data_IF_862168030595
#
_entry.id   IF_862168030595
#
_cell.length_a   1.000
_cell.length_b   1.000
_cell.length_c   1.000
_cell.angle_alpha   90.00
_cell.angle_beta   90.00
_cell.angle_gamma   90.00
#
_symmetry.space_group_name_H-M   'P 1'
#
loop_
_entity.id
_entity.type
_entity.pdbx_description
1 polymer ?
#
# COMPACT_ATOMS: atom_id res chain seq x y z
N UNK A 1 36.64 -27.15 52.95
CA UNK A 1 35.37 -27.34 53.39
C UNK A 1 34.52 -27.44 52.57
N UNK A 2 33.62 -28.26 51.68
CA UNK A 2 32.90 -29.33 51.86
C UNK A 2 31.46 -28.36 51.79
N UNK A 3 30.82 -28.85 50.78
CA UNK A 3 30.24 -30.59 50.30
C UNK A 3 29.21 -29.97 48.92
N UNK A 4 28.69 -30.90 48.13
CA UNK A 4 27.89 -31.04 47.25
C UNK A 4 27.36 -32.54 47.64
N UNK A 5 26.07 -33.15 47.34
CA UNK A 5 24.86 -32.50 46.45
C UNK A 5 23.59 -32.84 47.79
N UNK A 6 22.69 -32.99 47.57
CA UNK A 6 21.41 -33.62 47.56
C UNK A 6 20.62 -33.23 46.37
N UNK A 7 19.55 -34.60 45.88
CA UNK A 7 18.74 -34.88 44.87
C UNK A 7 17.05 -34.96 45.54
N UNK A 8 16.50 -34.85 44.89
CA UNK A 8 14.92 -35.89 45.08
C UNK A 8 13.95 -35.21 45.84
N UNK A 9 12.55 -34.65 45.39
CA UNK A 9 11.55 -35.53 44.92
C UNK A 9 10.48 -35.31 44.15
N UNK A 10 10.17 -36.28 43.46
CA UNK A 10 8.82 -36.74 42.98
C UNK A 10 7.64 -36.54 43.86
N UNK A 11 6.38 -35.28 42.96
CA UNK A 11 5.05 -35.81 42.91
C UNK A 11 4.61 -36.11 41.89
N UNK A 12 3.86 -37.06 41.60
CA UNK A 12 2.82 -37.45 40.68
C UNK A 12 1.42 -36.86 41.45
N UNK A 13 0.46 -36.59 40.35
CA UNK A 13 -0.99 -36.24 40.53
C UNK A 13 -1.39 -37.10 38.82
N UNK A 14 -2.31 -38.33 39.56
CA UNK A 14 -3.13 -38.79 38.48
C UNK A 14 -4.50 -38.77 38.99
N UNK A 15 -5.48 -38.25 37.88
CA UNK A 15 -6.78 -38.41 38.10
C UNK A 15 -7.48 -38.24 37.09
N UNK A 16 -8.47 -38.20 36.54
CA UNK A 16 -9.01 -39.47 36.03
C UNK A 16 -10.04 -39.64 34.41
N UNK A 17 -10.10 -41.09 34.15
CA UNK A 17 -10.89 -41.44 33.27
C UNK A 17 -12.08 -41.15 33.33
N UNK A 18 -13.35 -41.08 32.93
CA UNK A 18 -14.72 -40.92 32.77
C UNK A 18 -15.30 -41.22 31.42
N UNK A 19 -15.56 -42.32 31.24
CA UNK A 19 -15.99 -42.94 29.87
C UNK A 19 -17.83 -43.05 30.57
N UNK A 20 -18.88 -42.50 29.83
CA UNK A 20 -20.62 -42.65 29.59
C UNK A 20 -20.74 -42.98 28.42
N UNK A 21 -20.78 -44.44 27.85
CA UNK A 21 -21.52 -44.91 27.01
C UNK A 21 -23.01 -45.15 27.56
N UNK A 22 -24.06 -44.91 26.85
CA UNK A 22 -25.26 -45.26 27.01
C UNK A 22 -26.25 -45.64 25.64
N UNK A 23 -26.41 -46.75 24.98
CA UNK A 23 -27.28 -46.74 23.72
C UNK A 23 -28.47 -46.93 23.98
N UNK A 24 -29.35 -46.79 22.84
CA UNK A 24 -30.56 -47.57 23.14
C UNK A 24 -30.91 -47.36 21.37
N UNK A 25 -30.64 -47.91 20.10
CA UNK A 25 -31.70 -48.95 19.69
C UNK A 25 -33.08 -48.57 19.50
N UNK A 26 -32.81 -49.02 18.05
CA UNK A 26 -34.41 -49.09 17.65
C UNK A 26 -35.33 -47.82 17.19
N UNK A 27 -35.80 -47.77 15.64
CA UNK A 27 -36.00 -48.93 14.64
C UNK A 27 -36.62 -48.34 13.29
N UNK A 28 -36.20 -48.57 12.33
CA UNK A 28 -37.06 -48.36 11.34
C UNK A 28 -38.49 -49.00 10.63
N UNK A 29 -39.59 -48.58 10.30
CA UNK A 29 -40.26 -48.92 9.49
C UNK A 29 -41.42 -47.35 8.94
N UNK A 30 -42.20 -47.91 7.77
CA UNK A 30 -42.65 -47.00 6.89
C UNK A 30 -43.73 -46.62 7.08
N UNK A 31 -44.46 -45.57 6.56
CA UNK A 31 -46.01 -45.64 5.90
C UNK A 31 -46.27 -44.60 4.87
N UNK A 32 -46.62 -45.36 4.21
CA UNK A 32 -47.97 -45.30 3.60
C UNK A 32 -49.15 -44.04 2.89
N UNK A 33 -48.82 -43.61 1.24
CA UNK A 33 -49.65 -42.14 1.36
C UNK A 33 -51.45 -42.23 1.39
N UNK A 34 -51.82 -41.25 0.67
CA UNK A 34 -53.00 -40.70 0.71
C UNK A 34 -54.14 -40.22 1.22
N UNK A 35 -55.50 -39.31 0.98
CA UNK A 35 -55.95 -38.46 -0.16
C UNK A 35 -55.75 -36.89 -0.13
N UNK A 36 -55.74 -36.72 -1.39
CA UNK A 36 -56.08 -35.20 -1.94
C UNK A 36 -57.58 -34.73 -1.23
N UNK A 37 -58.15 -33.36 -0.94
CA UNK A 37 -59.51 -32.70 -1.30
C UNK A 37 -59.33 -32.36 -2.74
N UNK A 38 -60.77 -32.18 -3.42
CA UNK A 38 -60.85 -31.57 -4.49
C UNK A 38 -62.10 -30.05 -3.94
N UNK A 39 -61.78 -29.41 -4.90
CA UNK A 39 -62.17 -28.04 -5.19
C UNK A 39 -63.04 -26.98 -4.55
N UNK A 40 -62.45 -25.83 -5.04
CA UNK A 40 -63.12 -24.45 -4.82
C UNK A 40 -62.41 -23.50 -6.43
N UNK A 41 -63.78 -23.16 -6.85
CA UNK A 41 -63.65 -22.52 -8.04
C UNK A 41 -63.61 -21.16 -7.71
N UNK A 42 -63.26 -20.27 -8.98
CA UNK A 42 -62.94 -18.89 -8.84
C UNK A 42 -62.42 -18.18 -10.27
N UNK A 43 -63.49 -17.39 -10.72
CA UNK A 43 -63.93 -16.92 -12.19
C UNK A 43 -62.76 -15.87 -13.06
N UNK A 44 -63.77 -15.46 -13.78
CA UNK A 44 -62.85 -15.19 -15.50
C UNK A 44 -62.10 -14.03 -15.84
N UNK A 45 -61.44 -14.23 -16.94
CA UNK A 45 -60.36 -13.91 -17.38
C UNK A 45 -61.12 -11.90 -17.60
N UNK A 46 -60.32 -11.14 -17.81
CA UNK A 46 -60.27 -9.77 -18.05
C UNK A 46 -59.42 -9.43 -19.30
N UNK A 47 -59.70 -8.88 -20.71
CA UNK A 47 -59.01 -8.81 -21.79
C UNK A 47 -57.91 -7.61 -21.18
N UNK A 48 -56.16 -8.52 -21.94
CA UNK A 48 -55.78 -7.37 -21.68
C UNK A 48 -54.65 -7.52 -23.18
N UNK A 49 -54.82 -6.18 -23.97
CA UNK A 49 -54.36 -5.82 -25.25
C UNK A 49 -52.94 -6.20 -25.24
N UNK A 50 -52.32 -6.49 -27.13
CA UNK A 50 -51.26 -6.93 -27.42
C UNK A 50 -50.33 -6.30 -26.72
N UNK A 51 -49.32 -6.30 -25.98
CA UNK A 51 -48.40 -6.05 -25.67
C UNK A 51 -46.60 -5.79 -27.08
N UNK A 52 -46.67 -4.83 -27.29
CA UNK A 52 -45.10 -4.77 -28.07
C UNK A 52 -43.83 -5.27 -27.46
N UNK A 53 -43.29 -6.16 -28.75
CA UNK A 53 -42.56 -6.94 -28.59
C UNK A 53 -41.51 -6.49 -28.22
N UNK A 54 -40.85 -6.54 -27.04
CA UNK A 54 -39.95 -6.00 -25.69
C UNK A 54 -38.65 -7.01 -26.93
N UNK A 55 -37.77 -6.08 -27.45
CA UNK A 55 -36.32 -6.84 -27.93
C UNK A 55 -36.06 -7.64 -26.69
N UNK A 56 -35.76 -8.85 -27.23
CA UNK A 56 -34.69 -9.59 -26.12
C UNK A 56 -33.36 -9.07 -25.35
N UNK A 57 -33.14 -9.07 -24.04
CA UNK A 57 -32.07 -8.24 -23.59
C UNK A 57 -30.70 -9.01 -24.29
N UNK A 58 -29.80 -7.83 -24.63
CA UNK A 58 -28.08 -8.02 -25.42
C UNK A 58 -27.96 -9.11 -24.45
N UNK A 59 -27.11 -9.78 -24.72
CA UNK A 59 -26.43 -10.87 -24.19
C UNK A 59 -25.00 -9.81 -23.59
N UNK A 60 -25.05 -10.17 -22.35
CA UNK A 60 -23.67 -9.32 -21.64
C UNK A 60 -22.59 -9.65 -22.79
N UNK A 61 -21.85 -8.89 -23.56
CA UNK A 61 -20.77 -8.74 -23.86
C UNK A 61 -19.08 -8.87 -23.17
N UNK A 62 -18.60 -9.88 -23.77
CA UNK A 62 -17.07 -10.14 -22.81
C UNK A 62 -16.23 -8.64 -22.99
N UNK A 63 -15.65 -7.90 -22.63
CA UNK A 63 -14.86 -7.19 -21.85
C UNK A 63 -13.60 -6.73 -23.18
N UNK A 64 -13.19 -8.19 -23.78
CA UNK A 64 -12.33 -7.85 -24.49
C UNK A 64 -12.49 -8.03 -25.78
N UNK A 65 -13.86 -8.38 -26.26
CA UNK A 65 -14.87 -7.92 -27.89
C UNK A 65 -14.72 -6.62 -28.71
N UNK A 66 -14.28 -6.94 -29.42
CA UNK A 66 -14.43 -6.27 -30.25
C UNK A 66 -15.60 -6.22 -31.34
N UNK A 67 -16.74 -5.40 -30.81
CA UNK A 67 -18.17 -5.49 -32.23
C UNK A 67 -18.40 -4.59 -33.02
N UNK A 68 -19.53 -4.28 -33.76
CA UNK A 68 -19.84 -2.97 -34.44
C UNK A 68 -21.41 -3.69 -34.22
N UNK A 69 -21.85 -1.83 -33.91
CA UNK A 69 -23.03 -1.27 -33.38
C UNK A 69 -23.90 -1.79 -35.50
N UNK A 70 -24.90 -1.47 -35.14
CA UNK A 70 -26.47 -1.54 -36.47
C UNK A 70 -26.15 -0.12 -36.72
N UNK A 71 -25.66 0.73 -36.47
CA UNK A 71 -25.05 2.29 -36.75
C UNK A 71 -23.53 2.55 -37.37
N UNK A 72 -22.79 1.20 -37.64
CA UNK A 72 -21.61 0.70 -38.22
C UNK A 72 -20.55 1.23 -36.98
N UNK A 73 -20.56 1.35 -36.16
CA UNK A 73 -19.92 1.72 -34.87
C UNK A 73 -18.89 1.18 -34.21
N UNK A 74 -17.39 1.03 -34.50
CA UNK A 74 -16.82 -0.01 -33.76
C UNK A 74 -16.72 0.18 -31.99
N UNK A 75 -16.86 -0.90 -31.00
CA UNK A 75 -16.98 -1.38 -30.06
C UNK A 75 -15.63 -1.95 -29.22
N UNK A 76 -15.29 -2.01 -28.53
CA UNK A 76 -14.27 -2.72 -27.76
C UNK A 76 -14.69 -3.04 -26.43
N UNK A 77 -15.06 -3.67 -25.89
CA UNK A 77 -15.98 -4.14 -25.43
C UNK A 77 -17.35 -3.22 -24.79
N UNK A 78 -17.48 -2.00 -24.09
CA UNK A 78 -18.67 -0.95 -23.68
C UNK A 78 -17.82 0.20 -24.62
N UNK A 79 -16.43 0.08 -24.88
CA UNK A 79 -15.99 1.61 -25.21
C UNK A 79 -16.01 1.77 -26.90
N UNK A 80 -16.85 2.76 -27.06
CA UNK A 80 -16.48 3.38 -28.55
C UNK A 80 -14.96 3.31 -28.90
N UNK A 81 -14.85 2.81 -29.73
CA UNK A 81 -13.34 2.90 -31.15
C UNK A 81 -12.87 3.74 -31.33
N UNK A 82 -13.55 4.72 -31.21
CA UNK A 82 -13.59 6.56 -32.11
C UNK A 82 -12.91 7.11 -30.88
N UNK A 83 -13.11 6.66 -29.57
CA UNK A 83 -12.84 7.04 -28.54
C UNK A 83 -11.37 7.09 -28.13
N UNK A 84 -10.59 6.06 -28.56
CA UNK A 84 -9.56 6.09 -28.56
C UNK A 84 -8.84 6.92 -30.00
N UNK A 85 -7.73 7.79 -29.72
CA UNK A 85 -7.28 8.64 -30.63
C UNK A 85 -6.41 8.04 -31.64
N UNK A 86 -6.35 8.23 -33.18
CA UNK A 86 -5.38 7.78 -33.85
C UNK A 86 -3.95 7.26 -33.16
N UNK A 87 -3.49 8.96 -32.96
CA UNK A 87 -1.98 9.33 -32.28
C UNK A 87 -1.83 9.80 -30.91
N UNK A 88 -2.28 8.54 -29.97
CA UNK A 88 -2.59 9.08 -28.94
C UNK A 88 -1.14 10.15 -28.21
N UNK A 89 -0.08 9.78 -28.75
CA UNK A 89 0.87 10.62 -28.13
C UNK A 89 0.84 12.03 -29.01
N UNK A 90 -0.01 12.27 -30.00
CA UNK A 90 0.35 13.33 -30.58
C UNK A 90 -1.10 14.45 -30.15
N UNK A 91 -1.86 13.46 -29.08
CA UNK A 91 -2.95 14.65 -28.51
C UNK A 91 -2.08 15.12 -27.20
N UNK A 92 -1.28 14.04 -26.40
CA UNK A 92 -0.82 14.37 -25.22
C UNK A 92 0.96 15.33 -25.09
N UNK A 93 1.10 15.46 -26.62
CA UNK A 93 2.07 16.71 -26.95
C UNK A 93 1.51 18.14 -27.74
N UNK A 94 0.29 18.21 -27.47
CA UNK A 94 -0.04 19.04 -27.96
C UNK A 94 -0.65 20.49 -26.86
N UNK A 95 0.94 20.85 -26.57
CA UNK A 95 0.80 22.26 -25.47
C UNK A 95 -0.16 23.68 -25.66
N UNK A 96 -1.01 23.17 -27.21
CA UNK A 96 -1.92 24.10 -27.54
C UNK A 96 -2.62 24.67 -26.55
N UNK A 97 -2.35 26.28 -25.03
CA UNK A 97 -3.59 26.48 -24.73
C UNK A 97 -5.18 26.92 -25.39
N UNK A 98 -6.27 25.98 -25.32
CA UNK A 98 -7.47 26.19 -25.44
C UNK A 98 -7.49 28.11 -24.63
N UNK A 99 -7.14 28.50 -25.35
CA UNK A 99 -7.06 30.23 -24.80
C UNK A 99 -8.92 30.74 -25.94
N UNK A 100 -9.80 30.76 -24.72
CA UNK A 100 -10.72 31.45 -24.58
C UNK A 100 -10.10 32.97 -24.74
N UNK A 101 -11.15 33.47 -25.92
CA UNK A 101 -10.98 35.04 -26.73
C UNK A 101 -11.46 35.95 -24.81
N UNK A 102 -9.71 36.12 -24.26
CA UNK A 102 -10.01 37.51 -23.33
C UNK A 102 -8.95 36.47 -22.28
N UNK A 103 -7.55 37.53 -22.12
CA UNK A 103 -7.06 37.10 -21.34
C UNK A 103 -5.20 37.20 -21.36
N UNK A 104 -5.04 38.47 -21.43
CA UNK A 104 -3.28 38.99 -21.71
C UNK A 104 -2.16 37.77 -21.36
N UNK A 105 -1.21 38.12 -21.88
CA UNK A 105 0.15 37.48 -21.34
C UNK A 105 1.03 38.85 -20.79
N UNK A 106 2.08 38.39 -19.81
CA UNK A 106 3.03 39.34 -19.59
C UNK A 106 4.35 38.98 -20.19
N UNK A 107 4.82 39.32 -21.23
CA UNK A 107 6.02 39.15 -21.82
C UNK A 107 7.14 38.87 -21.42
N UNK A 108 8.00 38.20 -21.18
CA UNK A 108 9.70 38.68 -21.15
C UNK A 108 10.54 38.87 -22.04
N UNK A 109 11.08 39.73 -22.34
CA UNK A 109 12.14 39.56 -23.10
C UNK A 109 13.70 40.01 -22.43
N UNK A 110 14.48 39.31 -23.14
CA UNK A 110 16.43 39.68 -23.48
C UNK A 110 16.04 39.27 -24.51
N UNK A 111 16.80 40.22 -25.33
CA UNK A 111 17.85 41.04 -25.11
C UNK A 111 18.23 41.94 -25.72
N UNK A 112 19.41 42.58 -26.11
CA UNK A 112 19.93 43.51 -27.33
C UNK A 112 21.52 44.08 -26.45
N UNK A 113 22.53 44.07 -27.28
CA UNK A 113 23.68 44.54 -26.83
C UNK A 113 23.17 46.13 -27.67
N UNK A 114 24.45 47.30 -26.49
CA UNK A 114 24.88 48.20 -27.51
C UNK A 114 25.83 48.57 -26.81
N UNK A 115 27.19 48.84 -27.05
CA UNK A 115 28.45 49.38 -26.83
C UNK A 115 28.69 51.15 -26.09
N UNK A 116 29.40 51.04 -25.24
CA UNK A 116 30.89 52.17 -25.07
C UNK A 116 30.04 53.65 -24.55
N UNK A 117 30.34 53.69 -23.28
CA UNK A 117 31.44 54.89 -22.94
C UNK A 117 31.72 54.65 -21.32
N UNK A 118 33.26 55.18 -21.08
CA UNK A 118 33.58 55.68 -19.83
C UNK A 118 33.70 57.19 -19.56
N UNK A 119 33.41 57.57 -18.64
CA UNK A 119 34.87 58.42 -18.39
C UNK A 119 35.01 58.07 -16.93
N UNK A 120 36.61 57.96 -16.23
CA UNK A 120 36.89 58.16 -14.82
C UNK A 120 36.95 59.14 -14.06
N UNK A 121 36.53 59.22 -13.00
CA UNK A 121 37.06 60.18 -11.65
C UNK A 121 36.69 59.72 -10.42
N UNK A 122 37.66 59.01 -9.29
CA UNK A 122 39.13 59.52 -8.40
C UNK A 122 38.15 59.74 -7.33
N UNK A 123 38.81 58.95 -6.67
CA UNK A 123 38.88 59.63 -4.55
C UNK A 123 38.16 60.08 -3.74
N UNK A 124 37.64 59.47 -2.72
CA UNK A 124 38.33 60.10 -1.59
C UNK A 124 37.67 58.88 0.11
N UNK A 125 38.57 58.68 0.13
CA UNK A 125 38.78 57.87 1.47
C UNK A 125 38.04 58.71 2.79
N UNK A 126 37.52 58.43 3.91
CA UNK A 126 37.29 58.60 5.06
C UNK A 126 36.51 57.49 5.78
N UNK A 127 37.74 57.50 6.83
CA UNK A 127 37.73 56.26 8.32
C UNK A 127 37.33 57.28 9.15
N UNK A 128 36.45 57.20 9.83
CA UNK A 128 36.95 56.93 10.98
C UNK A 128 35.22 55.79 11.83
N UNK A 129 35.64 55.66 13.12
CA UNK A 129 36.96 55.30 13.99
C UNK A 129 36.22 54.25 15.03
N UNK A 130 36.93 53.38 15.69
CA UNK A 130 37.19 52.64 16.61
C UNK A 130 36.54 52.95 18.11
N UNK A 131 34.81 52.03 18.35
CA UNK A 131 34.91 52.52 19.69
C UNK A 131 34.90 51.31 20.46
N UNK A 132 35.03 50.92 21.83
CA UNK A 132 35.16 49.97 22.48
C UNK A 132 34.37 49.06 22.93
N UNK A 133 34.68 47.69 22.66
CA UNK A 133 34.28 46.33 23.51
C UNK A 133 33.56 46.07 24.18
N UNK A 134 32.39 46.45 24.62
CA UNK A 134 31.68 45.90 25.94
C UNK A 134 32.04 44.76 26.19
N UNK A 135 31.84 43.93 27.37
CA UNK A 135 32.05 42.59 27.47
C UNK A 135 30.39 41.69 27.54
N UNK A 136 30.38 41.32 26.30
CA UNK A 136 29.17 40.12 26.39
C UNK A 136 28.88 39.37 28.23
N UNK A 137 27.54 39.76 28.21
CA UNK A 137 26.82 39.13 29.62
C UNK A 137 26.67 37.73 29.36
N UNK A 138 26.63 36.57 30.01
CA UNK A 138 26.50 35.15 29.15
C UNK A 138 24.66 34.95 29.73
N UNK A 139 24.55 34.39 27.94
CA UNK A 139 22.90 34.41 27.63
C UNK A 139 23.09 32.71 28.99
N UNK A 140 21.81 32.95 29.02
CA UNK A 140 21.24 32.00 29.96
C UNK A 140 21.22 30.51 29.11
N UNK A 141 22.04 29.66 29.98
CA UNK A 141 21.96 28.02 29.47
C UNK A 141 20.25 27.82 28.93
N UNK A 142 19.85 28.31 27.66
CA UNK A 142 18.89 27.13 26.83
C UNK A 142 19.55 25.55 26.73
N UNK A 143 19.02 24.85 28.01
CA UNK A 143 19.12 23.42 27.73
C UNK A 143 18.66 23.04 26.36
N UNK A 144 19.91 22.22 26.24
CA UNK A 144 20.01 21.36 24.88
C UNK A 144 18.46 20.59 24.57
N UNK A 145 17.64 20.85 23.83
CA UNK A 145 16.66 19.94 23.51
C UNK A 145 17.14 18.20 24.01
N UNK A 146 16.67 18.10 25.25
CA UNK A 146 17.15 16.70 25.61
C UNK A 146 16.60 16.03 24.04
N UNK A 147 17.64 14.83 23.78
CA UNK A 147 17.47 13.99 22.97
C UNK A 147 15.88 13.17 23.29
N UNK A 148 14.85 13.84 22.47
CA UNK A 148 13.94 12.53 22.32
C UNK A 148 14.29 11.58 22.89
N UNK A 149 13.84 10.52 23.62
CA UNK A 149 13.97 8.98 23.53
C UNK A 149 12.51 8.98 23.07
N UNK A 150 12.38 8.80 21.58
CA UNK A 150 11.50 8.51 20.79
C UNK A 150 11.76 7.25 21.11
N UNK A 151 10.82 6.22 21.49
CA UNK A 151 10.61 5.41 21.13
C UNK A 151 9.51 5.41 20.01
N UNK A 152 10.34 5.21 18.72
CA UNK A 152 10.03 5.02 17.56
C UNK A 152 8.58 4.19 17.44
N UNK A 153 6.81 4.57 17.79
CA UNK A 153 6.23 3.62 17.90
C UNK A 153 5.71 3.64 16.40
N UNK A 154 5.61 2.18 15.92
CA UNK A 154 4.76 2.26 14.67
C UNK A 154 3.27 2.94 14.50
N UNK A 155 3.00 2.89 16.13
CA UNK A 155 1.61 3.51 15.71
C UNK A 155 1.76 5.23 15.46
N UNK A 156 2.72 5.67 15.70
CA UNK A 156 2.01 7.30 14.89
C UNK A 156 2.99 6.81 13.26
N UNK A 157 3.60 5.91 13.10
CA UNK A 157 4.17 6.14 11.83
C UNK A 157 3.43 5.66 10.68
N UNK A 158 2.90 4.51 11.05
CA UNK A 158 1.84 4.11 10.39
C UNK A 158 0.08 4.21 10.73
N UNK A 159 -0.69 4.76 11.32
CA UNK A 159 -1.77 4.42 11.96
C UNK A 159 -2.70 3.18 11.38
N UNK A 160 -3.81 3.13 11.96
CA UNK A 160 -4.67 1.68 11.93
C UNK A 160 -5.58 1.98 10.97
N UNK A 161 -6.08 3.03 10.49
CA UNK A 161 -6.69 3.10 8.98
C UNK A 161 -5.70 2.78 7.75
N UNK A 162 -4.33 3.30 8.07
CA UNK A 162 -3.56 3.02 6.82
C UNK A 162 -3.11 1.45 6.79
N UNK A 163 -3.52 1.06 7.83
CA UNK A 163 -2.86 -0.42 7.90
C UNK A 163 -3.88 -1.29 7.56
N UNK A 164 -4.63 -0.86 7.88
CA UNK A 164 -6.05 -2.10 7.47
C UNK A 164 -6.64 -1.45 5.71
N UNK A 165 -6.38 0.06 5.04
CA UNK A 165 -6.25 0.08 4.39
C UNK A 165 -5.54 -0.72 3.39
N UNK A 166 -4.03 -1.12 3.72
CA UNK A 166 -3.12 -1.46 2.87
C UNK A 166 -3.10 -2.82 2.90
N UNK A 167 -3.95 -3.48 4.16
CA UNK A 167 -4.02 -5.18 3.50
C UNK A 167 -5.02 -5.32 3.08
N UNK A 168 -5.98 -4.40 3.67
CA UNK A 168 -7.67 -5.10 2.52
C UNK A 168 -6.68 -4.42 0.76
N UNK A 169 -6.20 -3.74 0.61
CA UNK A 169 -6.00 -3.21 -1.13
C UNK A 169 -5.23 -4.94 -1.29
N UNK A 170 -3.92 -5.01 -0.75
CA UNK A 170 -3.19 -6.39 -1.12
C UNK A 170 -4.33 -7.84 -1.05
N UNK A 171 -5.36 -7.85 -0.14
CA UNK A 171 -5.99 -8.65 -0.23
C UNK A 171 -7.09 -8.58 -1.33
N UNK A 172 -7.07 -7.50 -1.82
CA UNK A 172 -8.39 -7.56 -2.70
C UNK A 172 -7.43 -7.92 -4.38
N UNK A 173 -6.44 -7.07 -4.13
CA UNK A 173 -5.47 -7.53 -5.18
C UNK A 173 -5.04 -8.91 -5.75
N UNK A 174 -4.58 -10.08 -4.28
CA UNK A 174 -4.57 -11.10 -4.20
C UNK A 174 -5.65 -12.02 -4.63
N UNK A 175 -7.41 -11.74 -4.06
CA UNK A 175 -8.23 -12.47 -4.20
C UNK A 175 -8.46 -12.30 -5.51
N UNK A 176 -8.31 -11.23 -6.31
CA UNK A 176 -8.72 -11.09 -8.29
C UNK A 176 -7.71 -11.79 -8.72
N UNK A 177 -6.30 -11.62 -8.43
CA UNK A 177 -5.62 -12.27 -8.89
C UNK A 177 -5.05 -13.62 -9.17
N UNK A 178 -5.39 -14.24 -8.21
CA UNK A 178 -4.56 -15.78 -7.81
C UNK A 178 -6.58 -16.47 -8.23
N UNK A 179 -7.30 -16.08 -8.26
CA UNK A 179 -9.09 -16.41 -8.88
C UNK A 179 -8.61 -17.20 -10.18
N UNK A 180 -7.59 -17.39 -11.24
CA UNK A 180 -7.69 -17.44 -12.44
C UNK A 180 -6.36 -18.02 -12.78
N UNK A 181 -6.24 -18.88 -13.73
CA UNK A 181 -4.75 -19.09 -14.01
C UNK A 181 -4.50 -17.58 -14.96
N UNK A 182 -5.49 -17.12 -15.58
CA UNK A 182 -5.23 -16.20 -16.78
C UNK A 182 -4.84 -14.87 -16.03
N UNK A 183 -5.50 -14.43 -14.84
CA UNK A 183 -5.14 -13.72 -13.77
C UNK A 183 -4.42 -13.25 -13.42
N UNK A 184 -3.64 -14.41 -12.97
CA UNK A 184 -1.88 -14.82 -12.01
C UNK A 184 -1.14 -14.77 -13.21
N UNK A 185 -1.30 -15.13 -14.29
CA UNK A 185 -0.34 -15.01 -15.21
C UNK A 185 0.08 -13.36 -15.85
N UNK A 186 -1.08 -12.92 -15.80
CA UNK A 186 -1.27 -11.17 -16.32
C UNK A 186 -0.27 -10.65 -15.18
N UNK A 187 -0.75 -10.62 -14.00
CA UNK A 187 -0.28 -9.82 -13.02
C UNK A 187 1.04 -10.34 -12.18
N UNK A 188 1.40 -11.22 -12.79
CA UNK A 188 2.69 -12.38 -12.10
C UNK A 188 4.17 -11.23 -10.91
N UNK A 189 4.22 -10.08 -12.04
CA UNK A 189 5.46 -9.38 -11.62
C UNK A 189 5.01 -8.30 -10.67
N UNK A 190 3.58 -8.08 -10.14
CA UNK A 190 2.93 -6.85 -9.08
C UNK A 190 2.79 -7.75 -8.04
N UNK A 191 2.84 -9.07 -8.06
CA UNK A 191 2.63 -10.31 -6.58
C UNK A 191 3.72 -10.09 -5.70
N UNK A 192 5.31 -10.25 -5.96
CA UNK A 192 6.39 -9.93 -5.29
C UNK A 192 6.33 -8.87 -4.20
N UNK A 193 6.03 -7.54 -4.88
CA UNK A 193 6.03 -6.51 -4.08
C UNK A 193 4.94 -6.46 -3.08
N UNK A 194 3.75 -7.55 -3.71
CA UNK A 194 2.23 -6.54 -2.62
C UNK A 194 2.61 -7.86 -1.59
N UNK A 195 3.13 -9.36 -1.47
CA UNK A 195 3.54 -10.27 -1.05
C UNK A 195 4.44 -9.82 0.17
N UNK A 196 5.34 -9.20 -0.30
CA UNK A 196 6.35 -9.14 0.51
C UNK A 196 5.92 -7.84 1.27
N UNK A 197 5.19 -6.71 0.62
CA UNK A 197 4.82 -5.29 1.68
C UNK A 197 3.84 -6.42 2.65
N UNK A 198 2.61 -6.97 2.45
CA UNK A 198 1.84 -7.73 3.52
C UNK A 198 2.83 -8.62 4.85
N UNK A 199 3.95 -9.17 4.53
CA UNK A 199 4.73 -9.96 5.18
C UNK A 199 5.33 -8.36 6.11
N UNK A 200 5.92 -8.03 5.42
CA UNK A 200 6.35 -6.80 6.30
C UNK A 200 5.66 -6.27 7.28
N UNK A 201 4.20 -5.63 6.89
CA UNK A 201 3.41 -5.15 7.57
C UNK A 201 2.62 -6.13 9.01
N UNK A 202 2.57 -7.23 8.56
CA UNK A 202 2.63 -8.30 10.03
C UNK A 202 2.92 -8.28 10.74
N UNK A 203 4.56 -8.47 10.30
CA UNK A 203 5.49 -8.31 11.41
C UNK A 203 5.32 -6.60 12.33
N UNK A 204 4.95 -5.74 11.64
CA UNK A 204 5.12 -4.35 11.92
C UNK A 204 3.76 -4.68 12.92
N UNK A 205 2.92 -4.92 12.56
CA UNK A 205 1.59 -5.59 13.68
C UNK A 205 1.71 -6.31 14.69
N UNK A 206 2.66 -6.95 14.45
CA UNK A 206 2.85 -7.43 16.13
C UNK A 206 3.52 -6.59 17.19
N UNK A 207 4.10 -5.98 16.60
CA UNK A 207 5.03 -5.27 17.10
C UNK A 207 4.56 -3.55 17.72
N UNK A 208 3.38 -3.27 16.93
CA UNK A 208 2.65 -2.21 17.48
C UNK A 208 2.05 -2.41 19.13
N UNK A 209 1.88 -1.34 19.36
CA UNK A 209 0.90 -0.94 21.08
C UNK A 209 -0.39 -1.53 20.74
N UNK A 210 -1.20 -0.45 19.61
CA UNK A 210 -2.26 -0.31 19.65
C UNK A 210 -2.57 -2.00 17.94
N UNK A 211 -3.63 -2.63 18.90
CA UNK A 211 -3.84 -4.21 18.04
C UNK A 211 -4.67 -4.38 17.50
N UNK A 212 -4.18 -4.61 16.15
CA UNK A 212 -5.35 -5.13 14.88
C UNK A 212 -6.17 -6.53 15.67
N UNK A 213 -7.03 -6.73 15.06
CA UNK A 213 -7.83 -7.98 15.24
C UNK A 213 -7.49 -9.25 15.22
N UNK A 214 -6.24 -9.20 13.59
CA UNK A 214 -5.87 -10.35 13.47
C UNK A 214 -4.39 -10.49 14.28
N UNK A 215 -4.18 -9.91 15.23
CA UNK A 215 -2.60 -9.49 15.58
C UNK A 215 -1.66 -10.83 16.55
N UNK A 216 -2.92 -11.37 16.96
CA UNK A 216 -2.49 -12.76 17.68
C UNK A 216 -1.81 -13.81 16.63
N UNK A 217 -2.86 -13.56 15.41
CA UNK A 217 -2.18 -14.26 14.17
C UNK A 217 -0.82 -13.85 13.51
N UNK A 218 -0.75 -12.54 13.44
CA UNK A 218 0.11 -12.03 12.65
C UNK A 218 1.73 -12.81 12.28
N UNK A 219 1.94 -13.40 12.86
CA UNK A 219 2.76 -14.31 13.03
C UNK A 219 2.81 -15.10 11.68
N UNK A 220 1.48 -16.12 11.67
CA UNK A 220 1.12 -16.94 10.73
C UNK A 220 1.10 -15.68 9.37
N UNK A 221 0.21 -14.71 9.24
CA UNK A 221 0.12 -13.49 7.81
C UNK A 221 1.53 -13.40 7.39
N UNK A 222 2.47 -12.95 8.10
CA UNK A 222 3.84 -12.98 8.27
C UNK A 222 4.60 -14.28 7.12
N UNK A 223 4.26 -15.52 7.60
CA UNK A 223 4.58 -16.60 6.86
C UNK A 223 4.58 -17.05 5.95
N UNK A 224 2.92 -17.26 5.61
CA UNK A 224 2.19 -17.34 4.90
C UNK A 224 2.55 -16.71 3.81
N UNK A 225 2.42 -15.32 3.67
CA UNK A 225 3.32 -13.76 2.88
C UNK A 225 4.40 -14.18 2.26
N UNK A 226 5.46 -14.78 3.36
CA UNK A 226 7.19 -14.67 3.18
C UNK A 226 7.09 -16.31 2.24
N UNK A 227 6.46 -17.41 1.96
CA UNK A 227 5.52 -18.62 1.60
C UNK A 227 5.86 -18.00 -0.03
N UNK A 228 4.42 -16.67 0.03
CA UNK A 228 4.26 -17.00 -1.28
C UNK A 228 5.35 -16.57 -2.62
N UNK A 229 6.43 -15.96 -1.73
CA UNK A 229 7.54 -15.40 -2.07
C UNK A 229 8.83 -16.21 -2.01
N UNK A 230 9.02 -17.24 -1.56
CA UNK A 230 10.11 -18.40 -1.56
C UNK A 230 10.81 -18.56 -2.45
N UNK A 231 10.27 -18.95 -3.67
CA UNK A 231 10.37 -19.19 -5.01
C UNK A 231 9.93 -18.60 -6.15
N UNK A 232 10.72 -18.29 -7.03
CA UNK A 232 10.50 -17.21 -8.25
C UNK A 232 9.02 -17.85 -8.94
N UNK A 233 8.38 -17.34 -9.20
CA UNK A 233 7.26 -17.33 -9.27
C UNK A 233 7.39 -18.09 -10.85
N UNK A 234 6.10 -18.80 -11.17
CA UNK A 234 6.18 -19.72 -12.12
C UNK A 234 4.98 -19.65 -13.43
N UNK A 235 4.72 -19.64 -14.99
CA UNK A 235 3.32 -19.61 -15.20
C UNK A 235 2.51 -20.82 -14.85
N UNK A 236 1.69 -19.95 -14.93
CA UNK A 236 0.56 -21.68 -15.27
C UNK A 236 0.46 -21.89 -13.89
N UNK A 237 -0.97 -23.59 -14.07
CA UNK A 237 -1.66 -23.64 -13.12
C UNK A 237 -0.86 -24.15 -11.55
N UNK A 238 -0.34 -24.93 -11.50
CA UNK A 238 0.11 -25.19 -10.65
C UNK A 238 0.92 -24.41 -9.57
N UNK A 239 1.71 -23.23 -10.07
CA UNK A 239 1.61 -22.03 -9.17
C UNK A 239 0.63 -21.27 -8.69
N UNK A 240 0.17 -20.71 -9.48
CA UNK A 240 -1.21 -20.04 -9.53
C UNK A 240 -2.08 -20.65 -8.45
N UNK A 241 -2.29 -22.25 -8.25
CA UNK A 241 -2.52 -22.91 -6.92
C UNK A 241 -2.01 -22.84 -5.84
N UNK A 242 -0.54 -23.18 -5.92
CA UNK A 242 -0.09 -22.53 -4.47
C UNK A 242 -0.26 -21.57 -4.44
N UNK A 243 -0.08 -20.84 -5.16
CA UNK A 243 -0.45 -19.46 -4.44
C UNK A 243 -1.95 -18.83 -3.20
N UNK A 244 -2.50 -19.52 -4.16
CA UNK A 244 -3.88 -19.55 -4.03
C UNK A 244 -4.65 -20.04 -2.75
N UNK A 245 -3.81 -21.37 -2.31
CA UNK A 245 -3.65 -22.00 -1.48
C UNK A 245 -3.41 -21.53 0.67
N UNK A 246 -2.29 -20.62 -0.57
CA UNK A 246 -1.58 -19.68 0.84
C UNK A 246 -2.01 -18.44 1.27
N UNK A 247 -2.76 -17.93 -0.15
CA UNK A 247 -3.63 -16.80 0.24
C UNK A 247 -4.89 -17.12 0.89
N UNK A 248 -5.79 -18.26 0.37
CA UNK A 248 -6.46 -18.74 1.39
C UNK A 248 -6.40 -18.62 2.68
N UNK A 249 -5.01 -19.53 3.32
CA UNK A 249 -5.16 -19.51 4.37
C UNK A 249 -4.17 -18.01 5.68
N UNK A 250 -4.18 -16.91 4.16
CA UNK A 250 -4.07 -15.43 4.82
C UNK A 250 -5.38 -14.56 5.25
N UNK A 251 -6.52 -15.19 4.32
CA UNK A 251 -7.93 -14.66 4.38
C UNK A 251 -8.69 -15.47 5.37
N UNK A 252 -8.69 -16.56 5.75
CA UNK A 252 -8.98 -17.20 6.81
C UNK A 252 -8.82 -16.66 8.18
N UNK A 253 -6.91 -16.16 8.54
CA UNK A 253 -6.94 -15.55 9.60
C UNK A 253 -7.54 -14.23 9.42
N UNK A 254 -7.50 -13.39 8.69
CA UNK A 254 -8.17 -12.35 8.81
C UNK A 254 -9.43 -12.34 9.28
N UNK A 255 -10.23 -13.46 8.73
CA UNK A 255 -11.70 -13.90 9.13
C UNK A 255 -12.28 -14.26 10.41
N UNK A 256 -11.07 -14.63 11.00
CA UNK A 256 -10.72 -14.67 12.39
C UNK A 256 -10.86 -16.27 12.29
N UNK A 257 -10.34 -17.21 11.24
CA UNK A 257 -10.66 -18.33 11.29
C UNK A 257 -9.76 -19.04 10.92
N UNK A 258 -8.68 -18.74 12.04
CA UNK A 258 -7.03 -20.02 11.42
C UNK A 258 -7.51 -21.30 11.16
N UNK A 259 -6.69 -21.51 10.14
CA UNK A 259 -6.87 -23.13 9.42
C UNK A 259 -5.81 -23.81 10.18
N UNK A 260 -6.62 -25.53 10.16
CA UNK A 260 -6.13 -26.30 10.63
C UNK A 260 -5.05 -27.07 10.23
N UNK A 261 -4.07 -27.27 11.15
CA UNK A 261 -2.75 -27.54 10.55
C UNK A 261 -1.56 -26.62 9.74
N UNK A 262 -1.86 -25.29 9.97
CA UNK A 262 -0.69 -24.39 9.85
C UNK A 262 0.62 -24.72 10.77
N UNK A 263 1.84 -24.66 10.14
CA UNK A 263 3.19 -24.58 10.27
C UNK A 263 3.41 -23.61 11.53
N UNK A 264 3.78 -23.66 12.82
CA UNK A 264 4.13 -23.05 13.93
C UNK A 264 5.32 -22.18 13.41
N UNK A 265 4.99 -20.71 13.15
CA UNK A 265 5.96 -19.48 12.73
C UNK A 265 7.03 -19.62 13.72
N UNK A 266 8.48 -19.30 13.62
CA UNK A 266 9.05 -18.77 14.36
C UNK A 266 8.84 -17.49 15.32
N UNK A 267 9.14 -17.76 16.58
CA UNK A 267 9.37 -16.43 17.69
C UNK A 267 9.12 -15.44 17.28
N UNK A 268 10.55 -15.43 16.76
CA UNK A 268 11.09 -13.82 16.18
C UNK A 268 11.85 -14.58 15.43
N UNK A 269 11.14 -13.64 13.90
CA UNK A 269 12.05 -13.32 12.37
C UNK A 269 12.35 -11.37 12.57
N UNK A 270 13.44 -11.86 11.44
CA UNK A 270 13.51 -10.20 11.56
C UNK A 270 12.79 -9.60 10.15
N UNK A 271 12.96 -8.32 10.01
CA UNK A 271 12.47 -7.81 8.65
C UNK A 271 13.15 -8.27 7.63
N UNK A 272 14.11 -8.79 7.24
CA UNK A 272 14.68 -8.97 6.52
C UNK A 272 14.35 -10.70 5.95
N UNK A 273 14.32 -11.24 7.01
CA UNK A 273 14.12 -12.87 6.80
C UNK A 273 12.48 -12.88 6.34
N UNK A 274 11.46 -11.81 6.79
CA UNK A 274 10.23 -11.89 5.65
C UNK A 274 10.08 -11.12 4.60
N UNK A 275 10.61 -10.34 4.28
CA UNK A 275 10.26 -9.63 3.71
C UNK A 275 11.90 -9.22 2.74
N UNK A 276 11.60 -9.63 1.26
CA UNK A 276 12.92 -9.26 0.37
C UNK A 276 13.33 -7.55 0.56
N UNK A 277 14.34 -7.08 0.06
CA UNK A 277 14.56 -5.50 0.13
C UNK A 277 14.19 -4.55 -0.82
N UNK A 278 14.42 -5.42 -2.64
CA UNK A 278 14.04 -5.30 -3.21
C UNK A 278 12.20 -5.34 -3.86
N UNK A 279 11.79 -6.33 -3.45
CA UNK A 279 10.15 -6.23 -3.18
C UNK A 279 9.62 -5.24 -2.51
N UNK A 280 10.46 -5.19 -1.44
CA UNK A 280 9.88 -3.78 -0.57
C UNK A 280 10.17 -1.85 -1.63
N UNK A 281 11.26 -1.95 -1.91
CA UNK A 281 11.86 -0.95 -2.88
C UNK A 281 10.81 -0.83 -3.71
N UNK A 282 10.74 -1.54 -4.79
CA UNK A 282 9.46 -1.60 -5.55
C UNK A 282 7.90 -1.00 -5.01
N UNK A 283 7.45 -1.71 -4.05
CA UNK A 283 6.15 -0.92 -3.66
C UNK A 283 6.50 0.49 -3.12
N UNK A 284 7.79 0.72 -2.58
CA UNK A 284 7.72 2.47 -2.06
C UNK A 284 8.33 3.04 -3.35
N UNK A 285 8.31 2.06 -4.27
CA UNK A 285 8.39 2.83 -5.65
C UNK A 285 6.84 3.38 -6.35
N UNK A 286 6.29 2.52 -6.16
CA UNK A 286 4.49 2.69 -6.46
C UNK A 286 4.28 3.85 -5.61
N UNK A 287 4.24 3.71 -4.34
CA UNK A 287 3.69 4.81 -3.90
C UNK A 287 4.39 6.50 -4.03
N UNK A 288 6.07 6.32 -4.85
CA UNK A 288 6.14 7.35 -4.71
C UNK A 288 5.78 8.03 -6.26
N UNK A 289 5.54 7.06 -7.74
CA UNK A 289 4.80 7.27 -8.30
C UNK A 289 3.37 7.50 -7.99
N UNK A 290 2.50 7.30 -7.63
CA UNK A 290 1.32 6.93 -7.31
C UNK A 290 1.19 8.77 -6.23
N UNK A 291 1.41 9.03 -5.71
CA UNK A 291 1.78 10.71 -5.01
C UNK A 291 2.33 11.65 -5.96
N UNK A 292 2.93 11.04 -6.89
CA UNK A 292 3.53 12.15 -8.13
C UNK A 292 2.36 12.22 -9.00
N UNK A 293 1.72 11.18 -9.49
CA UNK A 293 1.12 11.20 -10.99
C UNK A 293 -0.17 11.35 -10.43
N UNK A 294 -0.85 11.62 -9.03
CA UNK A 294 -2.27 11.99 -9.13
C UNK A 294 -2.32 13.07 -8.11
N UNK A 295 -1.44 13.31 -7.56
CA UNK A 295 -1.42 14.94 -7.03
C UNK A 295 -0.24 16.06 -7.57
N UNK A 296 -1.13 16.60 -8.85
CA UNK A 296 -0.10 17.65 -9.73
C UNK A 296 -0.50 18.91 -9.30
N UNK A 297 -1.51 19.61 -8.36
CA UNK A 297 -2.34 20.86 -8.28
C UNK A 297 -2.42 20.44 -6.57
N UNK A 298 -2.92 21.81 -6.17
CA UNK A 298 -3.43 22.12 -4.54
C UNK A 298 -4.55 21.65 -4.87
N UNK A 299 -5.64 21.42 -6.22
CA UNK A 299 -7.19 20.93 -5.52
C UNK A 299 -6.65 19.12 -5.87
N UNK A 300 -5.93 18.98 -6.55
CA UNK A 300 -5.92 17.44 -6.71
C UNK A 300 -5.09 17.24 -4.92
N UNK A 301 -4.47 17.83 -4.53
CA UNK A 301 -4.40 17.75 -3.51
C UNK A 301 -5.03 17.23 -1.89
N UNK A 302 -6.26 18.42 -2.57
CA UNK A 302 -7.52 18.73 -1.30
C UNK A 302 -8.32 17.22 -2.12
N UNK A 303 -8.53 16.96 -3.01
CA UNK A 303 -9.73 16.20 -3.38
C UNK A 303 -9.36 14.26 -3.23
N UNK A 304 -8.11 14.76 -2.98
CA UNK A 304 -7.21 13.08 -2.67
C UNK A 304 -6.34 12.68 -1.85
N UNK A 305 -6.48 13.95 -0.48
CA UNK A 305 -5.62 13.83 1.05
C UNK A 305 -5.78 12.14 1.59
N UNK A 306 -6.61 11.37 1.54
CA UNK A 306 -6.77 10.36 2.05
C UNK A 306 -6.05 9.31 1.40
N UNK A 307 -5.67 9.18 0.00
CA UNK A 307 -4.86 8.49 -0.84
C UNK A 307 -3.83 8.89 -0.42
N UNK A 308 -2.98 10.30 -0.58
CA UNK A 308 -2.10 11.01 -0.41
C UNK A 308 -0.90 10.59 1.31
N UNK A 309 -2.00 10.61 2.13
CA UNK A 309 -1.92 10.13 3.71
C UNK A 309 -1.46 9.12 3.67
N UNK A 310 -1.96 7.74 2.88
CA UNK A 310 -2.19 6.50 2.70
C UNK A 310 -0.40 5.96 2.29
N UNK A 311 -0.41 6.78 1.04
CA UNK A 311 0.68 6.07 0.33
C UNK A 311 1.84 7.03 0.86
N UNK A 312 2.10 7.98 1.63
CA UNK A 312 3.14 8.72 2.60
C UNK A 312 3.21 7.95 3.88
N UNK A 313 2.35 6.73 4.23
CA UNK A 313 2.32 6.42 5.69
C UNK A 313 2.73 4.94 5.21
N UNK A 314 2.66 4.41 4.36
CA UNK A 314 3.43 3.05 3.83
C UNK A 314 4.63 3.58 3.17
N UNK A 315 4.94 4.56 2.74
CA UNK A 315 6.49 4.98 2.05
C UNK A 315 7.31 5.16 3.21
N UNK A 316 6.95 5.71 4.17
CA UNK A 316 7.72 5.94 5.72
C UNK A 316 7.49 4.85 6.60
N UNK A 317 7.02 4.09 6.60
CA UNK A 317 7.09 2.78 7.17
C UNK A 317 8.12 1.99 6.32
N UNK A 318 7.60 1.51 5.26
CA UNK A 318 8.92 0.46 4.31
C UNK A 318 10.09 1.14 4.33
N UNK A 319 10.53 2.75 4.19
CA UNK A 319 11.87 3.25 4.81
C UNK A 319 12.41 2.84 5.72
N UNK A 320 11.42 2.72 6.87
CA UNK A 320 11.71 2.42 8.27
C UNK A 320 12.19 1.23 8.18
N UNK A 321 11.47 0.03 7.73
CA UNK A 321 11.43 -1.62 7.57
C UNK A 321 13.16 -1.20 6.93
N UNK A 322 13.23 -0.77 6.13
CA UNK A 322 14.67 -0.98 5.05
C UNK A 322 15.99 -0.14 5.61
N UNK A 323 15.65 0.51 6.63
CA UNK A 323 16.68 0.86 7.59
C UNK A 323 17.05 -0.16 8.91
N UNK A 324 16.13 -1.20 9.15
CA UNK A 324 16.42 -1.91 10.45
C UNK A 324 17.79 -2.33 10.38
N UNK A 325 18.25 -3.12 11.71
CA UNK A 325 19.57 -3.36 11.46
C UNK A 325 19.44 -5.38 11.01
N UNK A 326 20.25 -4.84 10.06
CA UNK A 326 20.29 -6.55 9.79
C UNK A 326 19.61 -6.50 7.97
N UNK A 327 18.88 -5.53 7.53
CA UNK A 327 17.82 -5.76 6.64
C UNK A 327 18.40 -5.16 5.44
N UNK A 328 19.09 -4.35 5.34
CA UNK A 328 19.95 -3.50 4.15
C UNK A 328 21.55 -3.42 4.37
N UNK A 329 22.03 -1.97 4.42
CA UNK A 329 23.61 -1.80 4.43
C UNK A 329 23.69 -1.57 6.10
N UNK A 330 24.79 -1.58 6.71
CA UNK A 330 24.72 -1.70 8.63
C UNK A 330 25.57 -0.82 8.24
N UNK A 331 25.58 0.09 7.52
CA UNK A 331 26.32 1.89 7.70
C UNK A 331 25.36 2.68 7.75
N UNK A 332 25.58 3.71 8.74
CA UNK A 332 24.97 5.06 9.27
C UNK A 332 24.67 6.12 7.74
N UNK A 333 25.39 5.75 6.55
CA UNK A 333 24.76 6.75 5.00
C UNK A 333 23.96 6.19 4.58
N UNK A 334 23.99 4.74 4.40
CA UNK A 334 22.60 4.07 3.68
C UNK A 334 21.17 4.08 5.08
N UNK A 335 21.85 3.93 6.26
CA UNK A 335 20.53 4.48 7.34
C UNK A 335 20.16 5.59 7.20
N UNK A 336 20.84 6.75 6.52
CA UNK A 336 20.67 8.19 6.94
C UNK A 336 19.63 8.26 5.52
N UNK A 337 19.64 7.77 4.25
CA UNK A 337 19.20 7.59 3.30
C UNK A 337 17.72 7.36 4.07
N UNK A 338 17.46 6.35 4.28
CA UNK A 338 15.96 6.00 4.50
C UNK A 338 15.48 6.94 5.55
N UNK A 339 15.81 7.28 6.64
CA UNK A 339 15.20 8.32 7.92
C UNK A 339 15.11 9.12 7.02
N UNK A 340 16.24 10.15 6.11
CA UNK A 340 15.62 11.45 5.25
C UNK A 340 14.80 11.00 4.14
N UNK A 341 14.18 9.85 3.99
CA UNK A 341 12.59 9.11 3.16
C UNK A 341 11.59 8.67 3.94
N UNK A 342 11.89 8.74 5.38
CA UNK A 342 10.92 8.58 6.64
C UNK A 342 10.33 9.67 6.86
N UNK A 343 11.40 10.93 7.17
CA UNK A 343 10.93 12.36 7.46
C UNK A 343 10.17 13.22 6.33
N UNK A 344 10.65 12.68 5.08
CA UNK A 344 10.10 13.43 3.93
C UNK A 344 8.89 12.96 3.88
N UNK A 345 8.18 11.95 3.83
CA UNK A 345 7.16 11.14 3.90
C UNK A 345 6.03 11.35 5.17
N UNK A 346 6.67 11.85 6.14
CA UNK A 346 5.93 12.49 7.57
C UNK A 346 5.61 13.99 6.95
N UNK A 347 6.22 14.49 6.34
CA UNK A 347 6.06 15.82 5.68
C UNK A 347 5.00 15.93 4.95
N UNK A 348 5.08 14.81 3.89
CA UNK A 348 3.95 14.63 3.00
C UNK A 348 2.64 14.51 3.72
N UNK A 349 2.78 13.91 4.99
CA UNK A 349 1.47 13.50 5.13
C UNK A 349 0.72 14.82 6.04
N UNK A 350 1.90 15.54 6.79
CA UNK A 350 1.76 17.05 7.32
C UNK A 350 1.05 17.97 6.32
N UNK A 351 1.46 18.00 5.03
CA UNK A 351 1.33 19.65 4.37
C UNK A 351 0.12 18.56 3.60
N UNK A 352 -0.16 17.66 3.53
CA UNK A 352 -2.01 16.93 3.03
C UNK A 352 -2.25 17.18 3.92
N UNK A 353 -2.13 17.29 5.20
CA UNK A 353 -3.51 17.52 6.33
C UNK A 353 -3.68 18.98 6.34
N UNK A 354 -2.73 19.61 5.72
CA UNK A 354 -2.99 21.20 6.27
C UNK A 354 -3.36 22.06 4.89
N UNK A 355 -3.42 21.00 3.89
CA UNK A 355 -3.28 21.00 2.31
C UNK A 355 -2.71 22.10 1.94
N UNK A 356 -1.52 22.21 1.97
CA UNK A 356 -0.08 23.11 2.13
C UNK A 356 0.57 22.22 0.62
N UNK A 357 0.24 22.70 -0.71
CA UNK A 357 0.56 22.22 -1.93
C UNK A 357 2.31 22.35 -1.96
N UNK A 358 2.62 23.58 -1.41
CA UNK A 358 3.91 23.98 -1.72
C UNK A 358 4.87 22.83 -0.93
N UNK A 359 4.20 22.73 0.59
CA UNK A 359 4.94 21.97 1.32
C UNK A 359 5.18 19.88 0.92
N UNK A 360 3.88 20.00 -0.08
CA UNK A 360 3.76 18.38 -0.61
C UNK A 360 5.14 18.56 -1.62
N UNK A 361 4.96 19.25 -2.12
CA UNK A 361 6.03 19.58 -3.49
C UNK A 361 7.61 19.28 -2.71
N UNK A 362 7.70 19.89 -2.01
CA UNK A 362 9.15 20.49 -1.46
C UNK A 362 9.64 18.64 -0.68
N UNK A 363 8.58 18.46 -0.16
CA UNK A 363 8.88 16.57 0.73
C UNK A 363 8.88 15.91 -0.53
N UNK A 364 8.13 16.10 -1.30
CA UNK A 364 8.41 14.61 -2.61
C UNK A 364 9.53 14.92 -3.13
N UNK A 365 9.82 15.98 -3.18
CA UNK A 365 11.22 16.29 -3.57
C UNK A 365 12.51 15.73 -3.18
N UNK A 366 12.58 15.73 -1.93
CA UNK A 366 13.49 15.36 -1.02
C UNK A 366 12.99 13.88 -1.04
N UNK A 367 11.82 13.49 -0.83
CA UNK A 367 11.73 11.43 -1.40
C UNK A 367 12.77 11.29 -2.38
N UNK A 368 12.51 12.10 -3.73
CA UNK A 368 13.25 11.55 -5.12
C UNK A 368 14.68 12.24 -5.32
N UNK A 369 15.28 13.02 -4.36
CA UNK A 369 16.39 13.92 -3.78
C UNK A 369 16.88 12.46 -3.05
N UNK A 370 16.56 11.67 -2.01
CA UNK A 370 17.35 11.03 -1.17
C UNK A 370 17.45 9.32 -2.12
N UNK A 371 16.14 9.08 -2.48
CA UNK A 371 16.15 7.45 -3.47
C UNK A 371 17.25 7.75 -4.28
N UNK A 372 17.62 8.89 -5.27
CA UNK A 372 18.53 9.09 -6.00
C UNK A 372 19.60 9.00 -5.31
N UNK A 373 19.84 9.75 -4.20
CA UNK A 373 21.37 9.39 -3.08
C UNK A 373 21.76 7.87 -2.89
N UNK A 374 20.55 7.22 -2.62
CA UNK A 374 20.94 6.05 -2.07
C UNK A 374 21.43 5.46 -3.29
N UNK A 375 20.47 5.46 -4.64
CA UNK A 375 21.04 3.82 -5.75
C UNK A 375 22.13 4.72 -6.56
N UNK A 376 22.62 6.21 -6.20
CA UNK A 376 23.59 6.32 -6.95
C UNK A 376 24.86 5.70 -6.00
N UNK A 377 24.64 5.30 -4.77
CA UNK A 377 25.25 4.55 -3.80
C UNK A 377 25.51 2.98 -4.07
N UNK A 378 24.34 2.74 -3.54
CA UNK A 378 24.28 1.31 -2.95
C UNK A 378 23.19 0.65 -4.02
N UNK A 379 23.31 0.82 -5.55
CA UNK A 379 22.24 0.25 -6.49
C UNK A 379 22.31 -1.39 -6.86
N UNK A 380 23.84 -1.04 -7.31
CA UNK A 380 24.84 -2.21 -8.03
C UNK A 380 25.65 -2.68 -6.90
N UNK A 381 26.03 -2.52 -5.67
CA UNK A 381 26.61 -3.27 -4.41
C UNK A 381 25.71 -4.38 -4.15
#
# INVERSE_FOLDING_TARGET
MAAMPRLLTTTGLLFSLAVVTSGCTGGSQPSASTPAPTGAEAPPAEDAQPAATAAAPAKPRERNEVWTDEKGQKWFGNVPMDAFFDQPYEVASNATAIGGPNGAAPAAAMGEQTTAQQPAEAVAATTPATEPATPAQPSPDTPAPAAAAGGDSWDQLLPLADLDEEIKSIRNFLQETVSSVGNYNSSMMMIPPKVATLAALAEVARQRQESVSWKEDAAWVRDLAKKMNESPLQRGPKDQKRLQELFEGVSDIFNRSKPAGLEEPPAEDSFAESAELRSLMKRMEEAEKTLKTEIGSADALASKKTMAQHEAAILAVLAKIATDKGYGYDDDEFRGYGNAVVEAAQAIRTSTEGGDFSGFEAAMSKVATSCQNCHSKYKND
#
